data_IF_619658375097
#
_entry.id   IF_619658375097
#
_cell.length_a   1.000
_cell.length_b   1.000
_cell.length_c   1.000
_cell.angle_alpha   90.00
_cell.angle_beta   90.00
_cell.angle_gamma   90.00
#
_symmetry.space_group_name_H-M   'P 1'
#
loop_
_entity.id
_entity.type
_entity.pdbx_description
1 polymer ?
#
# COMPACT_ATOMS: atom_id res chain seq x y z
N UNK A 1 -7.94 -43.13 -4.60
CA UNK A 1 -8.54 -42.10 -4.04
C UNK A 1 -8.43 -41.82 -2.61
N UNK A 2 -8.84 -42.63 -1.81
CA UNK A 2 -8.46 -42.70 -0.26
C UNK A 2 -7.37 -42.38 0.25
N UNK A 3 -6.28 -43.08 -0.08
CA UNK A 3 -5.26 -42.53 0.40
C UNK A 3 -4.47 -41.47 0.25
N UNK A 4 -4.75 -40.74 -0.82
CA UNK A 4 -4.25 -39.35 -1.59
C UNK A 4 -5.40 -38.12 -0.99
N UNK A 5 -6.56 -38.49 -0.75
CA UNK A 5 -7.51 -37.56 0.33
C UNK A 5 -7.02 -37.54 1.77
N UNK A 6 -6.25 -38.88 2.50
CA UNK A 6 -5.69 -38.89 3.76
C UNK A 6 -4.51 -38.21 4.19
N UNK A 7 -3.77 -38.45 2.68
CA UNK A 7 -2.32 -37.18 2.47
C UNK A 7 -2.62 -35.90 2.42
N UNK A 8 -2.93 -35.39 1.51
CA UNK A 8 -3.62 -33.88 1.04
C UNK A 8 -4.53 -33.19 2.90
N UNK A 9 -5.27 -34.26 3.65
CA UNK A 9 -5.55 -33.91 4.88
C UNK A 9 -4.66 -33.70 5.80
N UNK A 10 -3.53 -34.95 6.00
CA UNK A 10 -2.91 -34.16 6.94
C UNK A 10 -1.68 -33.18 6.66
N UNK A 11 -1.45 -33.17 5.19
CA UNK A 11 -0.44 -31.79 4.59
C UNK A 11 -1.44 -30.32 5.11
N UNK A 12 -3.22 -30.66 5.36
CA UNK A 12 -3.68 -29.44 5.50
C UNK A 12 -4.13 -28.79 4.10
N UNK A 13 -4.23 -29.21 3.10
CA UNK A 13 -4.60 -28.57 2.19
C UNK A 13 -6.22 -29.39 1.78
N UNK A 14 -6.70 -30.23 2.25
CA UNK A 14 -8.01 -30.72 2.25
C UNK A 14 -8.52 -31.33 3.39
N UNK A 15 -9.75 -30.41 3.73
CA UNK A 15 -10.59 -30.60 4.93
C UNK A 15 -12.21 -31.11 4.58
N UNK A 16 -11.93 -32.71 4.90
CA UNK A 16 -13.06 -33.50 4.84
C UNK A 16 -13.87 -33.92 5.66
N UNK A 17 -14.92 -33.72 5.88
CA UNK A 17 -15.95 -34.20 7.81
C UNK A 17 -15.95 -35.56 7.24
N UNK A 18 -16.78 -36.15 5.95
CA UNK A 18 -16.86 -37.25 5.99
C UNK A 18 -15.46 -38.26 5.69
N UNK A 19 -14.47 -37.49 5.03
CA UNK A 19 -13.48 -38.70 5.45
C UNK A 19 -13.30 -38.70 6.92
N UNK A 20 -13.03 -37.49 7.93
CA UNK A 20 -12.97 -37.98 8.94
C UNK A 20 -13.83 -39.05 9.50
N UNK A 21 -15.23 -39.02 9.54
CA UNK A 21 -16.39 -39.94 10.24
C UNK A 21 -15.46 -41.38 9.45
N UNK A 22 -15.21 -41.26 8.07
CA UNK A 22 -15.12 -42.84 7.26
C UNK A 22 -13.23 -42.95 8.28
N UNK A 23 -12.47 -42.64 8.83
CA UNK A 23 -11.59 -42.46 9.24
C UNK A 23 -11.61 -43.21 10.74
N UNK A 24 -12.73 -42.85 11.41
CA UNK A 24 -13.35 -43.04 12.98
C UNK A 24 -13.90 -44.54 12.43
N UNK A 25 -14.70 -44.90 11.75
CA UNK A 25 -14.98 -46.19 11.39
C UNK A 25 -13.84 -47.33 10.90
N UNK A 26 -13.09 -47.28 10.04
CA UNK A 26 -12.24 -48.24 9.38
C UNK A 26 -10.74 -47.93 10.12
N UNK A 27 -10.96 -49.36 10.75
CA UNK A 27 -9.34 -49.86 11.29
C UNK A 27 -8.11 -49.90 10.16
N UNK A 28 -8.69 -49.71 9.33
CA UNK A 28 -7.17 -50.08 8.23
C UNK A 28 -6.67 -48.79 7.92
N UNK A 29 -7.77 -47.44 7.85
CA UNK A 29 -7.32 -46.06 7.51
C UNK A 29 -6.54 -45.47 8.72
N UNK A 30 -7.46 -45.84 9.85
CA UNK A 30 -6.78 -45.53 11.31
C UNK A 30 -5.41 -45.80 11.42
N UNK A 31 -4.67 -47.08 11.05
CA UNK A 31 -3.73 -47.79 11.04
C UNK A 31 -2.67 -46.59 10.33
N UNK A 32 -3.10 -46.72 8.77
CA UNK A 32 -2.88 -45.62 7.80
C UNK A 32 -2.19 -44.21 8.74
N UNK A 33 -3.03 -43.36 8.78
CA UNK A 33 -3.03 -42.47 9.24
C UNK A 33 -1.92 -42.42 11.05
N UNK A 34 -1.88 -43.57 11.62
CA UNK A 34 -0.80 -43.75 12.39
C UNK A 34 0.80 -43.46 11.48
N UNK A 35 0.68 -44.48 11.26
CA UNK A 35 1.87 -44.80 9.61
C UNK A 35 2.19 -43.46 9.48
N UNK A 36 1.42 -42.67 8.81
CA UNK A 36 1.87 -41.44 8.26
C UNK A 36 2.37 -40.60 9.05
N UNK A 37 1.88 -40.39 10.29
CA UNK A 37 2.47 -39.64 11.40
C UNK A 37 3.75 -39.76 11.83
N UNK A 38 3.88 -41.48 12.16
CA UNK A 38 5.13 -41.79 12.93
C UNK A 38 6.38 -41.45 11.88
N UNK A 39 5.84 -41.62 10.47
CA UNK A 39 6.94 -41.56 9.39
C UNK A 39 7.56 -40.40 9.13
N UNK A 40 6.35 -39.30 9.40
CA UNK A 40 6.82 -37.81 9.42
C UNK A 40 7.59 -36.93 10.43
N UNK A 41 7.10 -38.12 12.11
CA UNK A 41 8.08 -37.31 12.80
C UNK A 41 9.26 -38.36 13.24
N UNK A 42 9.33 -39.28 12.84
CA UNK A 42 11.05 -39.81 12.12
C UNK A 42 11.76 -38.89 11.20
N UNK A 43 10.93 -38.25 10.27
CA UNK A 43 11.74 -37.86 8.99
C UNK A 43 12.12 -36.15 9.59
N UNK A 44 11.42 -35.48 10.90
CA UNK A 44 11.66 -34.56 11.53
C UNK A 44 12.28 -34.63 12.89
N UNK A 45 12.89 -35.92 12.87
CA UNK A 45 13.83 -36.03 14.12
C UNK A 45 13.06 -35.93 15.48
N UNK A 46 11.75 -35.85 15.24
CA UNK A 46 11.07 -35.15 16.96
C UNK A 46 10.78 -36.63 17.49
N UNK A 47 11.57 -37.92 17.42
CA UNK A 47 10.91 -38.93 18.14
C UNK A 47 11.76 -39.21 19.48
N UNK A 48 11.60 -39.55 20.58
CA UNK A 48 11.91 -39.72 21.49
C UNK A 48 13.02 -41.56 21.38
N UNK A 49 14.07 -41.62 22.15
CA UNK A 49 14.90 -42.53 22.67
C UNK A 49 14.12 -43.65 22.93
N UNK A 50 12.34 -43.94 23.18
CA UNK A 50 11.71 -44.96 23.23
C UNK A 50 10.34 -44.26 22.56
N UNK A 51 10.09 -45.57 21.42
CA UNK A 51 8.86 -45.14 20.87
C UNK A 51 7.25 -46.16 21.34
N UNK A 52 6.28 -45.14 21.94
CA UNK A 52 5.18 -45.64 22.59
C UNK A 52 4.14 -46.13 21.61
N UNK A 53 3.67 -47.10 21.00
CA UNK A 53 2.50 -46.96 19.68
C UNK A 53 1.31 -47.33 20.58
N UNK A 54 0.88 -47.08 21.92
CA UNK A 54 -0.08 -47.44 22.48
C UNK A 54 -0.03 -46.07 23.30
N UNK A 55 0.10 -45.28 22.76
CA UNK A 55 -0.05 -43.87 23.63
C UNK A 55 -1.77 -43.17 23.33
N UNK A 56 -2.73 -42.99 21.88
CA UNK A 56 -3.49 -43.12 21.54
C UNK A 56 -4.66 -43.86 22.17
N UNK A 57 -4.28 -45.52 22.15
CA UNK A 57 -4.92 -46.02 23.10
C UNK A 57 -5.27 -45.99 24.22
N UNK A 58 -4.68 -45.68 25.63
CA UNK A 58 -4.81 -45.71 26.77
C UNK A 58 -5.15 -43.99 26.58
N UNK A 59 -5.02 -43.14 26.01
CA UNK A 59 -5.97 -41.89 26.11
C UNK A 59 -7.34 -41.74 25.27
N UNK A 60 -7.36 -42.93 24.51
CA UNK A 60 -8.64 -43.00 24.14
C UNK A 60 -9.86 -43.97 25.54
N UNK A 61 -8.89 -44.97 26.02
CA UNK A 61 -9.74 -45.20 27.08
C UNK A 61 -9.66 -44.38 28.16
N UNK A 62 -8.61 -44.09 28.93
CA UNK A 62 -8.66 -42.87 29.88
C UNK A 62 -9.90 -41.56 29.69
N UNK A 63 -10.48 -41.24 27.98
CA UNK A 63 -11.67 -40.09 27.78
C UNK A 63 -12.39 -40.80 27.47
N UNK A 64 -13.05 -42.62 27.42
CA UNK A 64 -14.15 -42.72 27.53
C UNK A 64 -14.82 -43.21 29.57
N UNK A 65 -13.67 -43.48 30.23
CA UNK A 65 -14.00 -43.05 31.54
C UNK A 65 -13.88 -42.15 32.12
N UNK A 66 -14.04 -40.58 31.66
CA UNK A 66 -13.42 -39.70 32.03
C UNK A 66 -15.46 -38.87 31.81
N UNK A 67 -15.89 -38.54 33.01
CA UNK A 67 -17.21 -37.89 33.42
C UNK A 67 -17.17 -36.64 32.82
N UNK A 68 -18.28 -36.82 31.82
CA UNK A 68 -18.51 -35.57 30.81
C UNK A 68 -18.70 -34.59 31.73
N UNK A 69 -17.96 -33.52 32.49
CA UNK A 69 -18.22 -32.40 32.97
C UNK A 69 -18.65 -30.87 32.06
N UNK A 70 -20.01 -30.95 31.30
CA UNK A 70 -20.33 -30.16 30.87
C UNK A 70 -20.79 -28.70 32.03
N UNK A 71 -19.90 -28.24 31.92
CA UNK A 71 -19.84 -27.27 33.13
C UNK A 71 -20.64 -26.03 32.31
N UNK A 72 -21.94 -25.61 32.69
CA UNK A 72 -22.71 -24.59 32.15
C UNK A 72 -22.10 -23.43 32.50
N UNK A 73 -21.04 -23.02 33.19
CA UNK A 73 -20.71 -22.19 33.86
C UNK A 73 -19.04 -21.76 32.60
N UNK A 74 -18.96 -22.55 31.32
CA UNK A 74 -18.33 -21.85 30.48
C UNK A 74 -18.84 -20.60 29.68
N UNK A 75 -18.08 -19.52 30.56
CA UNK A 75 -18.63 -18.07 30.02
C UNK A 75 -18.41 -17.92 28.84
N UNK A 76 -19.96 -17.84 28.15
CA UNK A 76 -19.82 -17.52 26.71
C UNK A 76 -19.59 -16.30 26.17
N UNK A 77 -18.58 -16.03 25.48
CA UNK A 77 -17.87 -14.59 25.36
C UNK A 77 -18.86 -14.11 24.37
N UNK A 78 -19.86 -13.06 24.76
CA UNK A 78 -20.63 -12.35 24.65
C UNK A 78 -20.35 -12.02 23.29
N UNK A 79 -20.23 -12.13 21.77
CA UNK A 79 -19.91 -11.84 20.64
C UNK A 79 -20.54 -10.60 21.02
N UNK A 80 -19.75 -9.28 20.71
CA UNK A 80 -20.17 -7.87 20.62
C UNK A 80 -21.50 -7.61 19.21
N UNK A 81 -22.41 -7.34 19.85
CA UNK A 81 -23.55 -7.03 18.92
C UNK A 81 -23.29 -6.52 18.11
N UNK A 82 -23.62 -5.67 16.98
CA UNK A 82 -23.47 -5.20 15.63
C UNK A 82 -23.92 -3.54 16.31
N UNK A 83 -24.74 -4.03 17.15
CA UNK A 83 -25.32 -2.73 17.46
C UNK A 83 -23.94 -2.02 18.61
N UNK A 84 -23.10 -2.22 19.54
CA UNK A 84 -22.86 -2.01 20.10
C UNK A 84 -21.10 -1.30 19.75
N UNK A 85 -20.87 -1.30 18.41
CA UNK A 85 -19.56 -1.02 17.10
C UNK A 85 -19.64 0.62 17.55
N UNK A 86 -20.98 1.48 17.50
CA UNK A 86 -21.34 2.35 17.63
C UNK A 86 -21.28 3.16 18.90
N UNK A 87 -20.78 2.34 19.67
CA UNK A 87 -20.39 2.62 20.53
C UNK A 87 -18.81 2.61 21.18
N UNK A 88 -17.61 2.43 20.58
CA UNK A 88 -16.48 2.24 20.65
C UNK A 88 -15.69 3.33 20.22
N UNK A 89 -15.10 3.41 21.32
CA UNK A 89 -14.35 5.19 20.83
C UNK A 89 -13.52 5.26 19.69
N UNK A 90 -13.00 4.20 19.02
CA UNK A 90 -12.84 4.37 17.87
C UNK A 90 -13.52 5.09 16.25
N UNK A 91 -14.65 4.54 16.39
CA UNK A 91 -15.83 4.94 15.49
C UNK A 91 -15.98 6.16 15.63
N UNK A 92 -15.97 6.79 16.62
CA UNK A 92 -16.27 8.36 16.88
C UNK A 92 -15.09 9.20 16.34
N UNK A 93 -14.03 8.55 16.32
CA UNK A 93 -12.56 9.17 15.58
C UNK A 93 -12.34 8.81 14.11
N UNK A 94 -13.04 8.09 13.47
CA UNK A 94 -13.32 7.60 12.24
C UNK A 94 -14.43 8.63 11.17
N UNK A 95 -15.65 8.71 12.01
CA UNK A 95 -16.57 9.40 11.75
C UNK A 95 -16.57 10.76 10.53
N UNK A 96 -15.38 12.32 11.69
CA UNK A 96 -15.27 13.08 11.02
C UNK A 96 -14.60 12.85 9.32
N UNK A 97 -13.75 11.68 9.81
CA UNK A 97 -12.60 11.41 8.18
C UNK A 97 -13.59 11.26 7.12
N UNK A 98 -14.89 10.44 7.54
CA UNK A 98 -15.30 9.41 6.53
C UNK A 98 -16.35 10.39 5.39
N UNK A 99 -16.23 11.51 5.75
CA UNK A 99 -17.03 12.98 4.47
C UNK A 99 -16.08 12.97 3.55
N UNK A 100 -14.67 13.08 3.89
CA UNK A 100 -13.49 13.12 3.35
C UNK A 100 -13.03 11.96 2.44
N UNK A 101 -13.29 10.95 3.10
CA UNK A 101 -12.97 9.54 1.95
C UNK A 101 -13.64 9.94 1.01
N UNK A 102 -14.99 9.61 1.70
CA UNK A 102 -16.19 9.73 0.14
C UNK A 102 -15.70 10.21 -0.96
N UNK A 103 -15.30 11.78 -0.42
CA UNK A 103 -15.32 12.79 -1.33
C UNK A 103 -14.23 12.63 -2.52
N UNK A 104 -13.01 12.13 -1.55
CA UNK A 104 -11.75 11.33 -2.84
C UNK A 104 -12.40 10.32 -3.62
N UNK A 105 -13.29 9.46 -2.83
CA UNK A 105 -13.90 8.11 -3.34
C UNK A 105 -14.28 8.26 -4.72
N UNK A 106 -15.57 9.37 -4.67
CA UNK A 106 -16.86 9.44 -5.78
C UNK A 106 -15.57 10.17 -7.27
N UNK A 107 -14.56 10.98 -6.59
CA UNK A 107 -13.80 12.03 -7.78
C UNK A 107 -12.14 10.62 -8.57
N UNK A 108 -12.08 10.02 -7.16
CA UNK A 108 -11.09 8.89 -7.99
C UNK A 108 -11.56 7.92 -8.83
N UNK A 109 -13.10 7.12 -8.54
CA UNK A 109 -13.91 6.50 -9.55
C UNK A 109 -14.56 7.12 -10.57
N UNK A 110 -14.73 8.70 -10.79
CA UNK A 110 -15.24 9.38 -11.59
C UNK A 110 -13.55 9.19 -12.45
N UNK A 111 -12.55 9.82 -11.96
CA UNK A 111 -11.25 9.72 -12.61
C UNK A 111 -10.68 8.74 -13.48
N UNK A 112 -10.86 7.22 -12.39
CA UNK A 112 -10.33 5.99 -12.97
C UNK A 112 -11.63 5.59 -13.83
N UNK A 113 -12.49 5.67 -14.00
CA UNK A 113 -14.01 5.70 -15.30
C UNK A 113 -13.54 6.16 -16.57
N UNK A 114 -13.37 7.34 -16.28
CA UNK A 114 -12.65 8.49 -17.66
C UNK A 114 -11.58 7.71 -18.22
N UNK A 115 -10.67 7.67 -17.40
CA UNK A 115 -9.19 7.02 -18.18
C UNK A 115 -9.20 5.94 -18.32
N UNK A 116 -10.12 4.66 -17.80
CA UNK A 116 -10.57 3.21 -18.26
C UNK A 116 -11.09 3.26 -19.82
N UNK A 117 -12.64 4.79 -19.47
CA UNK A 117 -13.39 4.25 -20.51
C UNK A 117 -12.69 5.41 -21.94
N UNK A 118 -11.60 5.94 -21.87
CA UNK A 118 -10.42 6.34 -23.02
C UNK A 118 -10.01 5.30 -23.80
N UNK A 119 -9.46 4.13 -22.74
CA UNK A 119 -8.29 3.54 -23.11
C UNK A 119 -9.15 2.32 -23.74
N UNK A 120 -10.56 1.60 -23.44
CA UNK A 120 -11.70 1.06 -23.59
C UNK A 120 -12.18 1.48 -25.38
N UNK A 121 -12.71 2.96 -25.45
CA UNK A 121 -12.60 3.30 -26.43
C UNK A 121 -11.83 3.45 -27.70
N UNK A 122 -10.54 3.94 -27.25
CA UNK A 122 -9.25 4.00 -27.64
C UNK A 122 -9.27 2.26 -28.56
N UNK A 123 -9.03 1.13 -27.72
CA UNK A 123 -8.76 -0.07 -28.31
C UNK A 123 -9.64 -0.92 -28.85
N UNK A 124 -11.12 -0.67 -29.24
CA UNK A 124 -12.41 -0.81 -29.55
C UNK A 124 -12.70 -0.31 -30.91
N UNK A 125 -11.14 0.66 -31.56
CA UNK A 125 -11.41 1.16 -32.65
C UNK A 125 -9.72 0.74 -33.44
N UNK A 126 -9.41 -0.14 -33.25
CA UNK A 126 -7.98 -0.01 -34.10
C UNK A 126 -8.20 -1.99 -34.36
N UNK A 127 -8.92 -1.71 -35.37
CA UNK A 127 -8.97 -3.05 -36.82
C UNK A 127 -8.17 -1.84 -37.93
N UNK A 128 -6.65 -2.19 -38.19
CA UNK A 128 -6.61 -1.62 -39.76
C UNK A 128 -6.13 -0.17 -39.49
N UNK A 129 -4.98 0.42 -38.86
CA UNK A 129 -4.35 1.98 -39.97
C UNK A 129 -3.10 2.41 -38.83
N UNK A 130 -2.36 1.69 -39.72
CA UNK A 130 -0.56 2.28 -40.11
C UNK A 130 -0.86 4.31 -39.43
N UNK A 131 -0.49 4.41 -38.16
CA UNK A 131 0.10 5.54 -37.79
C UNK A 131 1.47 5.50 -37.51
N UNK A 132 1.93 6.27 -37.81
CA UNK A 132 3.59 6.91 -37.95
C UNK A 132 4.12 7.39 -36.54
N UNK A 133 5.23 7.39 -35.99
CA UNK A 133 5.43 7.60 -34.82
C UNK A 133 6.07 9.03 -35.11
N UNK A 134 5.42 9.55 -33.92
CA UNK A 134 6.12 10.95 -33.74
C UNK A 134 7.18 11.47 -33.28
N UNK A 135 7.83 12.00 -33.99
CA UNK A 135 9.56 11.86 -33.85
C UNK A 135 9.62 13.24 -32.73
N UNK A 136 9.64 13.31 -31.39
CA UNK A 136 10.35 14.50 -30.74
C UNK A 136 11.53 15.10 -31.31
N UNK A 137 11.28 16.48 -31.94
CA UNK A 137 11.65 17.97 -32.32
C UNK A 137 11.54 18.76 -31.42
N UNK A 138 12.69 18.69 -30.13
CA UNK A 138 12.69 20.26 -29.59
C UNK A 138 14.06 20.25 -28.57
N UNK A 139 14.61 21.36 -29.79
CA UNK A 139 15.88 22.35 -29.40
C UNK A 139 15.28 23.00 -28.28
N UNK A 140 15.98 23.01 -27.17
CA UNK A 140 15.88 23.68 -25.50
C UNK A 140 16.56 25.24 -25.85
N UNK A 141 15.52 25.99 -26.17
CA UNK A 141 15.91 27.20 -26.40
C UNK A 141 14.58 27.86 -25.66
N UNK A 142 14.83 28.56 -24.37
CA UNK A 142 14.09 29.75 -23.41
C UNK A 142 13.89 29.23 -22.36
N UNK A 143 14.27 29.67 -21.62
CA UNK A 143 13.81 30.51 -19.63
C UNK A 143 12.85 29.38 -19.32
N UNK A 144 13.29 28.40 -18.50
CA UNK A 144 12.65 28.19 -17.18
C UNK A 144 11.99 28.91 -16.20
N UNK A 145 10.80 29.45 -16.45
CA UNK A 145 9.94 29.67 -15.01
C UNK A 145 9.57 28.88 -14.04
N UNK A 146 10.36 29.19 -12.93
CA UNK A 146 9.69 27.83 -12.04
C UNK A 146 8.23 27.99 -11.68
N UNK A 147 7.38 27.34 -11.69
CA UNK A 147 6.02 26.87 -10.90
C UNK A 147 6.34 27.08 -9.93
N UNK A 148 5.66 28.20 -8.50
CA UNK A 148 5.36 28.39 -7.50
C UNK A 148 3.74 27.98 -7.06
N UNK A 149 3.70 26.42 -7.18
CA UNK A 149 2.66 26.03 -6.53
C UNK A 149 2.33 26.45 -4.92
N UNK A 150 1.65 27.26 -5.10
CA UNK A 150 0.81 28.31 -3.81
C UNK A 150 -0.53 27.77 -3.24
N UNK A 151 -0.35 26.58 -2.49
CA UNK A 151 -2.11 25.73 -2.30
C UNK A 151 -2.38 26.91 -1.52
N UNK A 152 -3.29 28.11 -1.43
CA UNK A 152 -3.77 28.77 -0.76
C UNK A 152 -5.24 27.46 -0.55
N UNK A 153 -5.27 27.21 0.45
CA UNK A 153 -6.61 26.48 1.05
C UNK A 153 -8.08 27.67 0.88
N UNK A 154 -8.83 27.97 -0.05
CA UNK A 154 -9.62 28.41 -0.19
C UNK A 154 -10.70 28.07 -1.54
N UNK A 155 -11.15 27.18 -2.10
CA UNK A 155 -11.90 26.62 -2.99
C UNK A 155 -13.53 27.15 -1.75
N UNK A 156 -14.47 27.85 -2.38
CA UNK A 156 -15.95 27.93 -2.16
C UNK A 156 -16.18 29.87 -2.44
N UNK A 157 -16.09 30.06 -3.77
CA UNK A 157 -16.86 30.88 -4.41
C UNK A 157 -16.14 31.88 -6.07
N UNK A 158 -16.36 31.50 -6.67
CA UNK A 158 -16.36 31.97 -8.28
C UNK A 158 -16.07 33.27 -8.03
N UNK A 159 -14.68 33.58 -8.10
CA UNK A 159 -14.57 35.29 -8.57
C UNK A 159 -13.26 35.34 -9.61
N UNK A 160 -13.72 35.44 -11.35
CA UNK A 160 -12.50 36.20 -12.03
C UNK A 160 -11.63 36.88 -11.26
N UNK A 161 -12.36 37.69 -10.51
CA UNK A 161 -11.07 39.30 -9.99
C UNK A 161 -10.62 38.34 -9.09
N UNK A 162 -10.20 37.43 -8.56
CA UNK A 162 -9.12 36.80 -7.55
C UNK A 162 -7.87 36.51 -8.70
N UNK A 163 -8.69 35.33 -9.50
CA UNK A 163 -7.68 34.97 -10.97
C UNK A 163 -7.09 36.28 -11.68
N UNK A 164 -7.48 37.08 -11.83
CA UNK A 164 -6.44 38.41 -12.06
C UNK A 164 -5.96 39.10 -11.28
N UNK A 165 -5.68 39.24 -10.47
CA UNK A 165 -5.20 39.43 -9.16
C UNK A 165 -3.46 38.63 -8.53
N UNK A 166 -3.89 37.44 -8.94
CA UNK A 166 -3.43 36.43 -8.72
C UNK A 166 -2.24 36.50 -10.16
N UNK A 167 -2.63 37.05 -11.26
CA UNK A 167 -1.80 37.00 -12.37
C UNK A 167 -0.81 38.53 -12.60
N UNK A 168 -1.28 39.46 -12.11
CA UNK A 168 -0.93 40.92 -12.13
C UNK A 168 0.22 40.73 -10.87
N UNK A 169 0.18 39.59 -9.85
CA UNK A 169 0.78 39.84 -8.57
C UNK A 169 2.01 38.84 -9.38
N UNK A 170 1.81 37.55 -9.96
CA UNK A 170 2.93 36.66 -10.82
C UNK A 170 3.81 37.74 -11.78
N UNK A 171 2.84 38.85 -12.37
CA UNK A 171 4.18 39.95 -13.47
C UNK A 171 4.72 40.16 -12.48
N UNK A 172 4.51 40.94 -11.53
CA UNK A 172 5.49 42.01 -10.51
C UNK A 172 6.10 41.03 -9.89
N UNK A 173 6.10 39.66 -9.38
CA UNK A 173 7.33 38.98 -9.21
C UNK A 173 8.36 38.78 -10.05
N UNK A 174 8.04 38.14 -11.19
CA UNK A 174 8.77 37.94 -12.38
C UNK A 174 9.70 39.24 -12.97
N UNK A 175 9.13 40.57 -12.95
CA UNK A 175 10.02 41.53 -12.86
C UNK A 175 10.96 42.13 -11.36
N UNK A 176 10.18 41.83 -10.41
CA UNK A 176 11.12 42.16 -9.75
C UNK A 176 12.47 40.55 -9.65
N UNK A 177 12.06 39.45 -9.69
CA UNK A 177 13.04 38.74 -10.55
C UNK A 177 14.45 39.22 -11.35
N UNK A 178 13.93 39.62 -12.37
CA UNK A 178 14.96 39.93 -13.14
C UNK A 178 15.54 41.14 -12.76
N UNK A 179 14.92 42.14 -11.75
CA UNK A 179 15.75 43.13 -11.73
C UNK A 179 16.86 42.59 -11.03
N UNK A 180 16.67 41.44 -9.69
CA UNK A 180 17.22 41.10 -8.95
C UNK A 180 18.63 40.75 -9.26
N UNK A 181 18.60 40.17 -10.69
CA UNK A 181 19.05 39.14 -11.62
C UNK A 181 20.78 40.34 -11.90
N UNK A 182 19.55 41.69 -12.09
CA UNK A 182 20.97 42.22 -13.05
C UNK A 182 21.52 42.98 -11.45
N UNK A 183 21.20 42.96 -10.48
CA UNK A 183 21.56 44.00 -9.52
C UNK A 183 22.73 43.33 -8.90
N UNK A 184 22.55 42.17 -9.13
CA UNK A 184 23.53 40.79 -8.51
C UNK A 184 24.85 40.51 -9.10
N UNK A 185 24.17 40.69 -10.70
CA UNK A 185 25.49 40.97 -11.69
C UNK A 185 26.22 42.44 -11.81
N UNK A 186 25.64 43.14 -11.57
CA UNK A 186 26.10 44.44 -10.96
C UNK A 186 26.74 44.60 -9.83
N UNK A 187 26.65 44.08 -9.07
CA UNK A 187 27.51 43.93 -7.89
C UNK A 187 28.40 42.94 -7.87
N UNK A 188 28.72 42.13 -8.74
CA UNK A 188 29.67 40.82 -9.02
C UNK A 188 30.49 41.69 -9.45
N UNK A 189 30.39 42.37 -10.93
CA UNK A 189 31.06 42.88 -11.86
C UNK A 189 31.93 44.41 -11.32
N UNK A 190 31.32 45.39 -10.26
CA UNK A 190 31.55 46.12 -9.34
C UNK A 190 32.52 45.80 -8.55
N UNK A 191 32.69 44.63 -7.64
CA UNK A 191 33.39 44.03 -7.01
C UNK A 191 34.90 43.41 -7.39
N UNK A 192 34.64 43.29 -8.74
CA UNK A 192 35.60 42.45 -9.50
C UNK A 192 36.38 43.47 -10.21
N UNK A 193 35.58 45.10 -10.36
CA UNK A 193 36.26 46.33 -10.86
C UNK A 193 37.63 46.47 -9.76
N UNK A 194 36.82 46.69 -8.92
CA UNK A 194 36.93 47.12 -7.20
C UNK A 194 38.61 45.98 -6.94
N UNK A 195 38.66 44.78 -7.25
CA UNK A 195 40.04 44.34 -7.16
C UNK A 195 40.62 44.26 -8.44
N UNK A 196 40.57 44.69 -9.11
CA UNK A 196 41.42 45.42 -10.36
C UNK A 196 42.00 46.37 -10.44
N UNK A 197 41.28 47.32 -9.71
CA UNK A 197 42.22 48.62 -9.38
C UNK A 197 42.78 48.65 -7.72
N UNK A 198 42.09 47.52 -7.04
CA UNK A 198 43.16 47.25 -6.03
C UNK A 198 44.88 46.87 -6.53
N UNK A 199 44.61 45.93 -7.48
CA UNK A 199 45.31 44.67 -7.74
C UNK A 199 46.25 45.57 -8.86
N UNK A 200 45.76 46.77 -9.82
CA UNK A 200 46.46 47.76 -10.14
C UNK A 200 47.39 48.85 -9.64
N UNK A 201 46.63 48.77 -8.53
CA UNK A 201 47.70 50.18 -7.73
C UNK A 201 48.52 49.80 -6.83
N UNK A 202 48.80 48.36 -6.23
CA UNK A 202 49.48 47.65 -5.88
C UNK A 202 50.70 47.39 -6.93
N UNK A 203 51.07 47.38 -8.06
CA UNK A 203 51.89 47.20 -9.02
C UNK A 203 52.71 48.42 -9.37
N UNK A 204 52.30 49.78 -8.69
CA UNK A 204 52.85 51.16 -9.08
C UNK A 204 54.00 51.36 -7.57
N UNK A 205 54.22 50.72 -6.73
CA UNK A 205 55.62 51.64 -5.60
C UNK A 205 56.70 49.87 -6.16
N UNK A 206 57.48 50.34 -6.93
CA UNK A 206 58.91 49.97 -7.69
C UNK A 206 59.66 50.39 -8.11
N UNK A 207 59.84 51.41 -8.14
CA UNK A 207 61.01 52.40 -8.53
C UNK A 207 61.82 53.52 -7.25
#
# INVERSE_FOLDING_TARGET
MQREKLSAMMDGEALDLELINTISCDSALKQRWESYHLVRDTLRNDIGDVIHLDIASKVAAALENEAVRINPQVVVESQPEPSTWNRLPFWNKIRPWASQITQIGVAACVSLAVIVGVQQYNQSNSVDSMVDEPVFNTVPVGRGAPVSLNLSDSQLFGTDQQTQQIEQQNQRINAMLQQYEIERRSMLNQQHNENDKNAASAGVKLQ
#
